data_IF_532145384069
#
_entry.id   IF_532145384069
#
_cell.length_a   1.000
_cell.length_b   1.000
_cell.length_c   1.000
_cell.angle_alpha   90.00
_cell.angle_beta   90.00
_cell.angle_gamma   90.00
#
_symmetry.space_group_name_H-M   'P 1'
#
loop_
_entity.id
_entity.type
_entity.pdbx_description
1 polymer ?
#
# COMPACT_ATOMS: atom_id res chain seq x y z
N UNK A 1 10.20 -6.37 21.96
CA UNK A 1 9.39 -5.75 20.73
C UNK A 1 8.43 -6.06 20.88
N UNK A 2 6.95 -4.90 20.74
CA UNK A 2 5.71 -4.75 20.62
C UNK A 2 5.34 -5.63 19.41
N UNK A 3 4.38 -6.70 19.43
CA UNK A 3 3.93 -7.55 18.60
C UNK A 3 3.19 -6.69 17.15
N UNK A 4 2.93 -6.03 17.63
CA UNK A 4 2.72 -4.36 16.56
C UNK A 4 3.91 -4.43 15.43
N UNK A 5 5.34 -4.05 16.25
CA UNK A 5 6.09 -3.68 15.34
C UNK A 5 6.73 -4.75 14.25
N UNK A 6 6.96 -5.99 15.13
CA UNK A 6 6.69 -7.12 14.51
C UNK A 6 5.99 -7.47 13.18
N UNK A 7 4.63 -6.93 13.34
CA UNK A 7 3.41 -7.25 12.18
C UNK A 7 3.99 -6.57 11.13
N UNK A 8 4.27 -4.97 11.65
CA UNK A 8 4.50 -3.78 10.61
C UNK A 8 5.67 -4.61 9.49
N UNK A 9 6.67 -5.15 10.36
CA UNK A 9 7.93 -5.39 9.59
C UNK A 9 7.38 -6.33 8.74
N UNK A 10 7.10 -7.37 9.07
CA UNK A 10 6.75 -8.25 8.35
C UNK A 10 5.48 -8.26 6.80
N UNK A 11 4.59 -7.10 7.35
CA UNK A 11 3.90 -6.49 6.39
C UNK A 11 4.69 -5.85 5.52
N UNK A 12 6.05 -5.12 5.59
CA UNK A 12 6.75 -4.24 4.90
C UNK A 12 7.55 -5.00 3.95
N UNK A 13 7.34 -6.55 4.27
CA UNK A 13 8.57 -7.47 2.85
C UNK A 13 7.23 -8.30 2.43
N UNK A 14 5.80 -8.75 2.78
CA UNK A 14 5.32 -9.57 2.52
C UNK A 14 4.37 -8.26 0.96
N UNK A 15 4.48 -7.26 1.67
CA UNK A 15 3.27 -6.18 0.95
C UNK A 15 4.08 -6.39 -1.04
N UNK A 16 5.37 -5.75 -1.18
CA UNK A 16 6.29 -5.79 -2.28
C UNK A 16 6.26 -7.31 -3.22
N UNK A 17 6.51 -8.56 -1.74
CA UNK A 17 6.43 -10.09 -2.28
C UNK A 17 5.47 -10.14 -3.23
N UNK A 18 3.93 -9.76 -2.77
CA UNK A 18 3.01 -10.25 -3.11
C UNK A 18 2.76 -9.35 -4.43
N UNK A 19 3.90 -7.99 -4.39
CA UNK A 19 3.14 -7.53 -5.60
C UNK A 19 3.65 -8.06 -7.26
N UNK A 20 5.13 -8.33 -6.54
CA UNK A 20 6.07 -8.65 -7.33
C UNK A 20 5.53 -10.02 -7.65
N UNK A 21 5.13 -11.13 -7.17
CA UNK A 21 4.76 -12.32 -7.35
C UNK A 21 3.77 -12.06 -8.66
N UNK A 22 2.46 -10.74 -8.40
CA UNK A 22 1.17 -10.77 -9.28
C UNK A 22 1.83 -10.28 -10.18
N UNK A 23 2.68 -9.50 -10.11
CA UNK A 23 3.08 -8.68 -12.01
C UNK A 23 3.98 -10.03 -12.74
N UNK A 24 4.57 -10.74 -12.12
CA UNK A 24 5.40 -11.96 -12.92
C UNK A 24 3.86 -12.77 -13.49
N UNK A 25 2.82 -13.47 -12.41
CA UNK A 25 1.56 -13.89 -12.67
C UNK A 25 0.88 -13.10 -13.63
N UNK A 26 0.98 -11.82 -13.88
CA UNK A 26 0.43 -11.13 -15.06
C UNK A 26 0.75 -11.40 -16.55
N UNK A 27 2.25 -11.37 -16.06
CA UNK A 27 3.07 -11.28 -17.19
C UNK A 27 3.11 -13.05 -17.98
N UNK A 28 3.11 -14.23 -17.30
CA UNK A 28 2.73 -15.49 -17.53
C UNK A 28 1.68 -15.82 -17.97
N UNK A 29 0.07 -14.60 -18.23
CA UNK A 29 -1.25 -14.45 -18.48
C UNK A 29 -2.13 -15.96 -17.68
N UNK A 30 -1.16 -16.01 -15.90
CA UNK A 30 -1.68 -17.03 -14.87
C UNK A 30 -3.41 -16.05 -14.45
N UNK A 31 -4.63 -16.43 -14.09
CA UNK A 31 -5.92 -16.26 -14.12
C UNK A 31 -5.74 -15.47 -12.54
N UNK A 32 -4.86 -15.93 -11.89
CA UNK A 32 -4.51 -15.63 -10.13
C UNK A 32 -4.20 -14.83 -9.84
N UNK A 33 -3.12 -13.74 -11.03
CA UNK A 33 -2.26 -12.02 -11.30
C UNK A 33 -3.34 -11.33 -10.48
N UNK A 34 -4.77 -11.23 -10.34
CA UNK A 34 -5.15 -9.89 -10.08
C UNK A 34 -4.94 -10.12 -8.41
N UNK A 35 -5.17 -11.31 -7.73
CA UNK A 35 -5.41 -11.73 -6.04
C UNK A 35 -4.05 -11.48 -5.42
N UNK A 36 -3.21 -11.68 -6.23
CA UNK A 36 -1.55 -11.32 -5.57
C UNK A 36 -1.72 -9.78 -5.29
N UNK A 37 -1.85 -8.91 -6.27
CA UNK A 37 -1.53 -7.47 -6.59
C UNK A 37 -2.81 -7.11 -5.49
N UNK A 38 -4.00 -7.38 -5.15
CA UNK A 38 -4.83 -7.28 -3.90
C UNK A 38 -3.95 -7.21 -2.74
N UNK A 39 -3.88 -8.54 -2.27
CA UNK A 39 -2.99 -8.67 -1.29
C UNK A 39 -1.58 -7.74 -1.09
N UNK A 40 -0.86 -7.81 -2.06
CA UNK A 40 0.11 -7.05 -2.09
C UNK A 40 -0.22 -5.35 -1.72
N UNK A 41 -0.82 -4.58 -2.26
CA UNK A 41 -1.75 -3.39 -2.02
C UNK A 41 -2.34 -3.86 -0.31
N UNK A 42 -2.98 -4.50 -0.18
CA UNK A 42 -3.60 -4.42 1.30
C UNK A 42 -2.00 -4.72 2.05
N UNK A 43 -1.60 -5.51 2.07
CA UNK A 43 -0.01 -5.67 2.88
C UNK A 43 0.95 -4.34 3.05
N UNK A 44 1.00 -3.77 1.98
CA UNK A 44 1.70 -2.31 1.84
C UNK A 44 1.00 -1.39 2.86
N UNK A 45 -0.58 -1.02 2.56
CA UNK A 45 -1.21 -0.34 3.03
C UNK A 45 -1.55 -0.75 4.63
N UNK A 46 -1.43 -1.89 5.12
CA UNK A 46 -1.27 -2.42 6.72
C UNK A 46 -0.15 -1.59 7.07
N UNK A 47 1.32 -1.63 6.36
CA UNK A 47 2.56 -1.45 6.58
C UNK A 47 2.73 0.65 7.24
N UNK A 48 1.51 0.88 6.19
CA UNK A 48 1.29 2.24 6.46
C UNK A 48 0.63 2.58 7.48
N UNK A 49 -0.10 2.33 7.88
CA UNK A 49 -0.71 2.14 9.35
C UNK A 49 -1.77 3.38 8.90
N UNK A 50 -2.55 3.92 9.99
CA UNK A 50 -3.78 4.76 9.27
C UNK A 50 -3.33 6.00 9.21
N UNK A 51 -2.41 6.29 9.33
CA UNK A 51 -2.27 8.08 9.26
C UNK A 51 -1.79 8.09 8.08
N UNK A 52 -2.67 9.13 7.59
CA UNK A 52 -2.47 9.72 6.08
C UNK A 52 -2.97 9.55 5.06
N UNK A 53 -4.74 9.26 4.72
CA UNK A 53 -4.93 9.58 3.35
C UNK A 53 -4.42 11.05 2.77
N UNK A 54 -3.40 11.03 2.32
CA UNK A 54 -3.63 12.47 1.20
C UNK A 54 -5.16 12.66 0.68
N UNK A 55 -5.85 13.68 1.21
CA UNK A 55 -6.63 14.48 0.91
C UNK A 55 -5.76 15.33 0.69
N UNK A 56 -5.80 15.04 -0.79
CA UNK A 56 -5.62 16.77 -1.56
C UNK A 56 -6.40 17.63 -1.29
N UNK A 57 -6.65 18.06 -0.28
CA UNK A 57 -7.55 19.40 -0.17
C UNK A 57 -6.50 20.37 -0.51
N UNK A 58 -6.52 20.52 -1.77
CA UNK A 58 -5.95 21.41 -2.54
C UNK A 58 -7.36 22.58 -2.91
N UNK A 59 -7.61 22.85 -1.42
CA UNK A 59 -8.22 24.12 -1.28
C UNK A 59 -7.55 25.00 -0.95
N UNK A 60 -6.40 25.61 -1.79
CA UNK A 60 -6.03 26.79 -1.78
C UNK A 60 -6.61 27.75 -1.62
N UNK A 61 -6.63 27.76 -0.07
CA UNK A 61 -7.19 29.43 0.09
C UNK A 61 -6.49 30.17 -0.40
N UNK A 62 -6.82 31.71 -0.72
CA UNK A 62 -5.64 32.40 -1.43
C UNK A 62 -6.39 33.48 -0.53
N UNK A 63 -5.33 33.44 0.84
CA UNK A 63 -5.39 34.66 1.83
C UNK A 63 -4.48 35.62 0.78
N UNK A 64 -5.82 37.06 0.67
CA UNK A 64 -5.87 37.45 -0.32
C UNK A 64 -5.91 39.08 0.98
N UNK A 65 -5.14 38.99 2.42
CA UNK A 65 -5.01 40.12 2.97
C UNK A 65 -4.52 41.56 2.21
N UNK A 66 -5.74 41.94 2.12
CA UNK A 66 -5.31 43.63 1.70
C UNK A 66 -5.38 44.27 2.86
#
# INVERSE_FOLDING_TARGET
MSSEEASRRWNAVTGPLFLAAGAVFAVLGNPVWPVFLVLGITFLGLTAGPGRPTSRSGAQEPDRDR
#
